data_IF_679495259806
#
_entry.id   IF_679495259806
#
_cell.length_a   1.000
_cell.length_b   1.000
_cell.length_c   1.000
_cell.angle_alpha   90.00
_cell.angle_beta   90.00
_cell.angle_gamma   90.00
#
_symmetry.space_group_name_H-M   'P 1'
#
loop_
_entity.id
_entity.type
_entity.pdbx_description
1 polymer ?
#
# COMPACT_ATOMS: atom_id res chain seq x y z
N UNK A 1 -59.44 46.05 7.38
CA UNK A 1 -58.23 45.78 8.12
C UNK A 1 -57.83 44.40 8.06
N UNK A 2 -57.41 44.59 7.39
CA UNK A 2 -55.96 43.02 7.21
C UNK A 2 -55.04 43.36 7.26
N UNK A 3 -54.31 42.82 8.06
CA UNK A 3 -52.49 42.40 8.35
C UNK A 3 -52.40 41.20 7.51
N UNK A 4 -51.44 42.21 6.53
CA UNK A 4 -50.42 41.03 5.94
C UNK A 4 -48.85 40.54 6.83
N UNK A 5 -49.06 39.34 6.59
CA UNK A 5 -47.86 38.72 7.81
C UNK A 5 -47.22 38.58 6.47
N UNK A 6 -45.62 39.05 6.55
CA UNK A 6 -44.34 38.78 5.93
C UNK A 6 -44.23 37.35 6.22
N UNK A 7 -43.85 36.23 5.96
CA UNK A 7 -43.29 34.86 5.80
C UNK A 7 -41.91 35.38 5.12
N UNK A 8 -40.62 35.74 6.03
CA UNK A 8 -38.94 36.10 5.54
C UNK A 8 -38.71 34.26 5.84
N UNK A 9 -38.87 33.78 4.42
CA UNK A 9 -38.02 32.36 4.37
C UNK A 9 -36.47 32.37 4.42
N UNK A 10 -35.71 32.37 5.81
CA UNK A 10 -34.67 32.19 5.39
C UNK A 10 -33.68 31.32 4.45
N UNK A 11 -33.31 31.34 3.45
CA UNK A 11 -32.82 29.80 2.57
C UNK A 11 -31.34 29.72 3.30
N UNK A 12 -30.92 28.98 4.04
CA UNK A 12 -30.13 28.20 4.40
C UNK A 12 -29.02 28.06 3.31
N UNK A 13 -28.07 28.64 3.00
CA UNK A 13 -27.60 27.78 2.20
C UNK A 13 -26.02 26.93 2.40
N UNK A 14 -26.65 25.44 2.78
CA UNK A 14 -25.52 24.59 3.26
C UNK A 14 -24.78 24.84 2.01
N UNK A 15 -23.81 25.37 2.44
CA UNK A 15 -22.85 25.25 1.47
C UNK A 15 -21.51 24.24 1.83
N UNK A 16 -21.87 22.70 1.05
CA UNK A 16 -20.70 21.72 1.60
C UNK A 16 -19.37 21.96 0.68
N UNK A 17 -18.71 22.59 2.11
CA UNK A 17 -17.61 22.47 1.75
C UNK A 17 -16.62 21.16 1.42
N UNK A 18 -16.72 20.55 0.26
CA UNK A 18 -15.95 19.66 -0.03
C UNK A 18 -14.28 19.70 0.19
N UNK A 19 -13.99 19.86 1.03
CA UNK A 19 -12.53 19.42 1.44
C UNK A 19 -12.00 18.48 0.05
N UNK A 20 -11.66 19.07 -0.60
CA UNK A 20 -10.57 19.01 -1.64
C UNK A 20 -9.29 18.86 -1.40
N UNK A 21 -8.95 16.91 -0.36
CA UNK A 21 -7.83 16.93 0.34
C UNK A 21 -6.56 17.07 -1.77
N UNK A 22 -6.89 17.73 -1.99
CA UNK A 22 -5.40 17.81 -2.57
C UNK A 22 -4.15 17.33 -2.19
N UNK A 23 -4.30 15.96 -2.53
CA UNK A 23 -2.86 14.96 -1.85
C UNK A 23 -1.73 15.72 -2.34
N UNK A 24 -1.21 16.36 -1.97
CA UNK A 24 0.17 17.15 -2.40
C UNK A 24 1.27 16.09 -2.41
N UNK A 25 1.43 15.68 -3.63
CA UNK A 25 2.52 14.28 -3.98
C UNK A 25 3.80 15.00 -3.26
N UNK A 26 4.27 14.84 -2.40
CA UNK A 26 5.78 14.93 -2.07
C UNK A 26 6.30 14.09 -2.68
N UNK A 27 6.93 14.70 -3.34
CA UNK A 27 7.75 13.98 -4.40
C UNK A 27 9.02 13.55 -4.12
N UNK A 28 9.13 11.84 -3.75
CA UNK A 28 10.26 11.62 -2.74
C UNK A 28 11.17 10.79 -4.12
N UNK A 29 12.12 12.36 -5.12
CA UNK A 29 12.74 12.06 -5.99
C UNK A 29 13.77 11.54 -6.29
N UNK A 30 14.55 11.00 -5.39
CA UNK A 30 15.74 10.07 -5.56
C UNK A 30 16.06 9.06 -5.55
N UNK A 31 14.60 8.52 -6.00
CA UNK A 31 15.21 6.75 -6.67
C UNK A 31 14.98 6.40 -7.92
N UNK A 32 15.93 5.56 -8.36
CA UNK A 32 15.81 5.04 -9.34
C UNK A 32 14.29 4.54 -10.19
N UNK A 33 14.14 5.33 -11.32
CA UNK A 33 12.55 5.30 -11.83
C UNK A 33 12.74 3.83 -12.36
N UNK A 34 11.82 3.54 -12.31
CA UNK A 34 10.99 1.83 -12.10
C UNK A 34 9.68 1.77 -13.45
N UNK A 35 10.08 1.25 -14.81
CA UNK A 35 8.96 0.92 -15.71
C UNK A 35 8.48 0.03 -15.93
N UNK A 36 9.23 -1.33 -14.75
CA UNK A 36 8.68 -2.34 -14.59
C UNK A 36 8.58 -3.48 -13.76
N UNK A 37 8.02 -3.90 -13.31
CA UNK A 37 8.49 -5.40 -11.61
C UNK A 37 8.60 -6.08 -12.90
N UNK A 38 9.28 -7.29 -12.11
CA UNK A 38 9.78 -8.77 -12.53
C UNK A 38 8.63 -9.23 -11.60
N UNK A 39 7.76 -10.33 -12.67
CA UNK A 39 6.70 -11.05 -11.68
C UNK A 39 6.89 -12.06 -11.91
N UNK A 40 8.20 -12.73 -12.30
CA UNK A 40 8.43 -14.18 -11.91
C UNK A 40 9.21 -14.26 -10.06
N UNK A 41 9.45 -13.39 -9.79
CA UNK A 41 10.19 -13.45 -8.62
C UNK A 41 8.60 -13.49 -7.16
N UNK A 42 8.93 -13.92 -6.24
CA UNK A 42 7.98 -13.97 -4.90
C UNK A 42 9.07 -12.67 -4.24
N UNK A 43 8.59 -12.32 -3.79
CA UNK A 43 9.35 -10.62 -2.51
C UNK A 43 9.03 -10.80 -1.22
N UNK A 44 10.31 -11.40 -0.59
CA UNK A 44 10.28 -11.08 1.24
C UNK A 44 10.06 -10.02 1.78
N UNK A 45 9.26 -9.48 2.07
CA UNK A 45 9.07 -8.28 2.79
C UNK A 45 9.72 -8.15 3.92
N UNK A 46 10.53 -7.39 4.79
CA UNK A 46 11.25 -6.75 5.29
C UNK A 46 11.21 -5.48 5.88
N UNK A 47 10.82 -5.21 6.88
CA UNK A 47 10.89 -3.88 7.84
C UNK A 47 12.05 -3.17 8.23
N UNK A 48 12.57 -2.09 7.34
CA UNK A 48 13.20 -1.20 7.71
C UNK A 48 13.97 -1.07 9.28
N UNK A 49 12.69 -0.93 9.92
CA UNK A 49 13.00 0.23 11.12
C UNK A 49 12.06 -0.88 11.95
N UNK A 50 12.56 -2.18 12.47
CA UNK A 50 12.17 -2.81 13.65
C UNK A 50 12.52 -2.10 14.92
N UNK A 51 11.26 -1.96 15.96
CA UNK A 51 11.53 -1.36 16.89
C UNK A 51 11.17 -3.10 17.86
N UNK A 52 12.31 -3.70 18.10
CA UNK A 52 11.81 -5.45 18.39
C UNK A 52 10.69 -5.94 19.70
N UNK A 53 10.85 -4.39 20.40
CA UNK A 53 9.76 -4.59 21.46
C UNK A 53 8.53 -4.42 21.11
N UNK A 54 8.32 -3.61 19.99
CA UNK A 54 7.12 -3.17 19.80
C UNK A 54 5.64 -4.20 18.62
N UNK A 55 6.76 -5.06 18.05
CA UNK A 55 6.20 -5.79 17.16
C UNK A 55 5.99 -7.21 17.26
N UNK A 56 5.07 -7.79 17.54
CA UNK A 56 4.84 -8.92 17.61
C UNK A 56 5.01 -10.07 16.62
N UNK A 57 4.98 -9.46 15.51
CA UNK A 57 5.17 -10.17 14.23
C UNK A 57 6.46 -10.20 13.78
N UNK A 58 7.62 -10.61 14.82
CA UNK A 58 8.89 -10.52 14.32
C UNK A 58 9.19 -12.07 14.30
N UNK A 59 8.04 -12.84 13.84
CA UNK A 59 8.04 -14.25 13.86
C UNK A 59 7.76 -14.65 12.50
N UNK A 60 7.07 -13.86 11.60
CA UNK A 60 6.51 -13.93 10.80
C UNK A 60 6.75 -13.81 9.37
N UNK A 61 7.17 -14.62 8.18
CA UNK A 61 7.63 -14.52 7.33
C UNK A 61 6.92 -13.97 5.76
N UNK A 62 6.79 -13.01 6.02
CA UNK A 62 5.35 -11.83 4.48
C UNK A 62 6.21 -12.12 3.36
N UNK A 63 5.61 -12.20 2.44
CA UNK A 63 6.14 -12.31 0.90
C UNK A 63 4.58 -11.80 0.12
N UNK A 64 5.45 -10.90 -0.76
CA UNK A 64 4.11 -10.77 -1.47
C UNK A 64 4.57 -10.94 -3.15
N UNK A 65 3.94 -10.86 -3.94
CA UNK A 65 3.85 -11.15 -5.55
C UNK A 65 3.28 -10.22 -6.30
N UNK A 66 3.93 -9.73 -7.51
CA UNK A 66 3.50 -8.78 -8.79
C UNK A 66 2.80 -9.85 -9.50
N UNK A 67 1.09 -9.15 -9.87
CA UNK A 67 0.59 -10.33 -10.54
C UNK A 67 0.77 -8.86 -12.20
N UNK A 68 1.14 -9.46 -13.69
CA UNK A 68 0.80 -8.79 -14.72
C UNK A 68 -0.13 -8.11 -14.80
N UNK A 69 -1.70 -7.97 -14.15
CA UNK A 69 -2.83 -7.15 -14.43
C UNK A 69 -2.17 -6.41 -13.52
N UNK A 70 -1.64 -6.17 -12.34
CA UNK A 70 -1.24 -4.81 -11.51
C UNK A 70 -1.86 -5.04 -10.53
N UNK A 71 -2.08 -6.40 -9.81
CA UNK A 71 -2.20 -7.06 -8.53
C UNK A 71 -1.46 -7.48 -8.06
N UNK A 72 -1.38 -7.37 -6.72
CA UNK A 72 -0.67 -8.07 -5.49
C UNK A 72 -0.77 -8.32 -4.49
N UNK A 73 -0.44 -10.08 -4.77
CA UNK A 73 -0.90 -11.02 -3.45
C UNK A 73 0.13 -11.30 -2.59
N UNK A 74 -0.63 -11.58 -1.59
CA UNK A 74 0.55 -11.35 -0.07
C UNK A 74 0.14 -13.21 -0.03
N UNK A 75 1.29 -13.40 0.73
CA UNK A 75 1.68 -14.75 1.43
C UNK A 75 1.85 -14.15 2.65
N UNK A 76 2.17 -15.59 3.46
CA UNK A 76 3.12 -15.67 5.18
C UNK A 76 3.65 -17.32 5.25
N UNK A 77 4.31 -17.09 5.70
CA UNK A 77 5.31 -19.00 5.82
C UNK A 77 4.78 -19.28 7.13
N UNK A 78 4.64 -20.64 7.32
CA UNK A 78 3.84 -21.46 8.31
C UNK A 78 4.73 -22.72 8.59
N UNK A 79 5.24 -23.19 8.79
CA UNK A 79 5.79 -24.13 9.10
C UNK A 79 6.29 -24.91 7.83
N UNK A 80 7.30 -23.75 7.21
CA UNK A 80 7.55 -24.10 5.95
C UNK A 80 7.71 -23.75 4.81
N UNK A 81 5.92 -23.77 5.04
CA UNK A 81 5.49 -23.64 3.68
C UNK A 81 4.51 -22.28 3.90
N UNK A 82 4.75 -21.56 2.10
CA UNK A 82 4.22 -20.58 2.03
C UNK A 82 2.66 -20.51 1.64
N UNK A 83 1.73 -19.61 1.97
CA UNK A 83 0.68 -19.60 1.74
C UNK A 83 -0.17 -18.41 1.36
N UNK A 84 -1.45 -18.49 0.95
CA UNK A 84 -1.85 -17.58 1.05
C UNK A 84 -2.40 -16.62 1.44
N UNK A 85 -2.59 -15.04 1.62
CA UNK A 85 -3.19 -14.01 2.89
C UNK A 85 -4.61 -14.69 2.14
N UNK A 86 -5.87 -14.66 3.04
CA UNK A 86 -6.82 -14.28 2.39
C UNK A 86 -7.04 -12.80 2.08
N UNK A 87 -7.75 -12.44 0.92
CA UNK A 87 -7.82 -10.86 0.90
C UNK A 87 -8.45 -10.36 1.41
N UNK A 88 -9.84 -10.73 2.38
CA UNK A 88 -9.97 -9.82 3.46
C UNK A 88 -9.31 -9.31 4.43
N UNK A 89 -7.61 -9.66 4.85
CA UNK A 89 -6.86 -9.08 5.22
C UNK A 89 -6.01 -8.33 4.62
N UNK A 90 -5.68 -8.67 3.74
CA UNK A 90 -4.05 -8.47 2.97
C UNK A 90 -4.34 -8.30 2.05
N UNK A 91 -4.28 -7.35 0.81
CA UNK A 91 -4.73 -7.09 -0.48
C UNK A 91 -4.12 -5.81 -1.88
N UNK A 92 -3.35 -5.64 -2.63
CA UNK A 92 -2.72 -4.52 -2.71
C UNK A 92 -2.96 -4.68 -4.86
N UNK A 93 -2.86 -3.58 -4.96
CA UNK A 93 -2.33 -3.48 -6.62
C UNK A 93 -1.16 -2.44 -6.75
N UNK A 94 -0.39 -2.56 -8.13
CA UNK A 94 0.05 -1.64 -8.04
C UNK A 94 0.00 -0.91 -9.69
N UNK A 95 0.72 0.25 -9.98
CA UNK A 95 0.42 0.66 -11.55
C UNK A 95 2.11 1.74 -11.82
N UNK A 96 2.02 2.27 -12.73
CA UNK A 96 3.02 2.90 -13.25
C UNK A 96 2.18 4.53 -13.50
N UNK A 97 3.11 5.33 -13.12
CA UNK A 97 2.29 6.98 -13.67
C UNK A 97 3.60 7.79 -13.90
N UNK A 98 4.24 8.37 -14.28
CA UNK A 98 4.94 9.46 -14.87
C UNK A 98 6.18 8.54 -14.54
N UNK A 99 6.26 7.77 -14.82
CA UNK A 99 8.02 6.61 -14.49
C UNK A 99 8.07 6.71 -13.35
N UNK A 100 7.01 6.74 -12.42
CA UNK A 100 7.20 6.01 -11.04
C UNK A 100 6.01 4.46 -10.67
N UNK A 101 6.71 3.45 -9.96
CA UNK A 101 5.70 2.59 -9.51
C UNK A 101 5.19 3.08 -8.45
N UNK A 102 3.78 3.56 -8.54
CA UNK A 102 2.82 3.34 -7.19
C UNK A 102 2.95 1.72 -6.59
N UNK A 103 2.43 1.65 -5.55
CA UNK A 103 1.58 0.40 -5.12
C UNK A 103 1.01 1.01 -3.74
N UNK A 104 -0.38 0.62 -3.82
CA UNK A 104 -1.20 0.65 -2.53
C UNK A 104 -1.34 -0.57 -1.93
N UNK A 105 -1.21 -1.07 -0.77
CA UNK A 105 -1.52 -2.10 0.07
C UNK A 105 -2.82 -1.22 0.48
N UNK A 106 -3.98 -2.94 1.36
CA UNK A 106 -4.92 -2.42 1.88
C UNK A 106 -4.36 -3.65 3.63
N UNK A 107 -4.50 -2.72 4.59
CA UNK A 107 -3.76 -4.05 5.76
C UNK A 107 -5.34 -3.99 6.78
N UNK A 108 -5.29 -4.71 7.30
CA UNK A 108 -6.88 -5.09 8.43
C UNK A 108 -6.22 -4.76 9.92
N UNK A 109 -6.93 -4.02 10.51
CA UNK A 109 -6.63 -3.58 12.20
C UNK A 109 -7.49 -3.68 12.71
N UNK A 110 -8.13 -4.07 14.52
CA UNK A 110 -9.11 -4.50 15.21
C UNK A 110 -10.06 -3.10 15.15
N UNK A 111 -9.45 -2.32 15.25
CA UNK A 111 -10.23 -0.44 15.09
C UNK A 111 -10.73 -0.57 13.75
N UNK A 112 -9.82 -1.33 12.71
CA UNK A 112 -10.79 -0.48 11.14
C UNK A 112 -9.41 -1.21 10.22
N UNK A 113 -9.95 -1.15 8.88
CA UNK A 113 -8.70 -1.38 7.94
C UNK A 113 -7.99 0.40 7.02
N UNK A 114 -7.83 0.11 6.63
CA UNK A 114 -7.09 1.10 5.66
C UNK A 114 -5.71 1.00 4.13
N UNK A 115 -6.28 1.71 3.45
CA UNK A 115 -4.86 1.59 2.37
C UNK A 115 -3.94 2.44 2.29
N UNK A 116 -2.62 2.57 2.19
CA UNK A 116 -1.66 2.72 2.30
C UNK A 116 -1.05 3.00 1.02
N UNK A 117 -0.22 3.82 0.49
CA UNK A 117 -0.03 4.15 -0.78
C UNK A 117 1.51 4.44 -0.56
N UNK A 118 2.35 4.17 -1.76
CA UNK A 118 3.50 4.04 -1.32
C UNK A 118 4.39 4.03 -2.93
N UNK A 119 5.62 4.69 -3.12
CA UNK A 119 6.42 4.87 -4.39
C UNK A 119 7.06 3.06 -4.11
N UNK A 120 8.07 2.51 -4.91
CA UNK A 120 8.66 1.49 -4.94
C UNK A 120 9.86 2.13 -5.74
N UNK A 121 10.51 1.92 -5.77
CA UNK A 121 12.12 2.25 -6.04
C UNK A 121 13.07 0.67 -6.18
N UNK A 122 13.72 0.93 -7.24
CA UNK A 122 14.40 -0.47 -7.54
C UNK A 122 15.83 -0.18 -7.01
N UNK A 123 16.77 -1.26 -6.97
CA UNK A 123 18.15 -1.37 -5.94
C UNK A 123 18.87 -2.76 -7.18
N UNK A 124 19.77 -2.77 -6.84
CA UNK A 124 20.49 -3.90 -7.44
C UNK A 124 20.05 -5.25 -7.15
N UNK A 125 20.19 -6.33 -8.31
CA UNK A 125 19.40 -7.29 -8.44
C UNK A 125 17.88 -7.63 -7.87
N UNK A 126 17.01 -6.95 -8.70
CA UNK A 126 16.00 -6.58 -8.90
C UNK A 126 15.11 -6.74 -7.21
N UNK A 127 15.99 -5.79 -5.82
CA UNK A 127 15.41 -5.48 -4.68
C UNK A 127 14.75 -3.77 -4.61
N UNK A 128 13.67 -4.60 -3.80
CA UNK A 128 12.10 -3.18 -4.44
C UNK A 128 12.37 -2.64 -2.45
N UNK A 129 12.46 -0.76 -3.08
CA UNK A 129 12.50 -0.30 -1.84
C UNK A 129 11.34 0.16 -1.78
N UNK A 130 10.13 0.13 -0.83
CA UNK A 130 9.01 0.91 -0.76
C UNK A 130 9.35 2.68 0.50
N UNK A 131 8.53 3.36 0.13
CA UNK A 131 8.42 4.26 0.81
C UNK A 131 6.98 5.05 0.42
N UNK A 132 6.73 5.66 1.48
CA UNK A 132 5.65 5.94 2.69
C UNK A 132 5.72 7.49 1.70
N UNK A 133 4.68 7.94 0.77
CA UNK A 133 4.30 9.19 -0.08
C UNK A 133 3.85 10.26 0.88
N UNK A 134 3.23 10.21 2.20
CA UNK A 134 3.05 11.52 3.22
C UNK A 134 4.19 11.34 3.86
N UNK A 135 5.75 10.91 4.36
CA UNK A 135 6.89 11.44 4.59
C UNK A 135 7.98 11.29 4.08
N UNK A 136 8.01 10.30 2.63
CA UNK A 136 9.09 9.57 2.13
C UNK A 136 10.40 8.81 2.89
N UNK A 137 9.47 8.05 3.67
CA UNK A 137 10.09 7.21 4.63
C UNK A 137 10.29 6.03 4.44
N UNK A 138 11.38 5.48 3.89
CA UNK A 138 11.43 3.72 3.97
C UNK A 138 10.80 2.71 4.76
N UNK A 139 9.69 1.94 4.38
CA UNK A 139 9.35 1.43 5.04
C UNK A 139 9.55 -0.30 4.95
N UNK A 140 9.81 -0.47 3.82
CA UNK A 140 10.26 -2.49 3.58
C UNK A 140 11.12 -2.08 2.64
N UNK A 141 11.86 -3.33 2.70
CA UNK A 141 12.35 -3.69 1.49
C UNK A 141 11.92 -5.03 0.84
N UNK A 142 11.59 -4.98 0.10
CA UNK A 142 11.46 -6.48 -0.99
C UNK A 142 12.43 -7.49 -1.44
N UNK A 143 13.03 -8.20 -0.93
CA UNK A 143 13.69 -9.20 -1.80
C UNK A 143 13.49 -10.17 -2.41
N UNK A 144 13.58 -10.26 -4.03
CA UNK A 144 13.54 -11.19 -4.82
C UNK A 144 14.00 -12.71 -4.65
N UNK A 145 12.77 -13.36 -4.52
CA UNK A 145 13.03 -15.03 -4.06
C UNK A 145 12.49 -15.39 -5.07
N UNK A 146 13.67 -16.57 -5.98
CA UNK A 146 12.43 -17.52 -7.45
C UNK A 146 11.65 -18.24 -6.96
N UNK A 147 10.65 -18.00 -7.23
CA UNK A 147 9.22 -18.64 -7.47
C UNK A 147 9.29 -20.34 -7.24
N UNK A 148 10.76 -20.71 -8.13
CA UNK A 148 11.06 -22.32 -7.83
C UNK A 148 11.78 -22.71 -6.37
N UNK A 149 12.36 -22.05 -5.39
CA UNK A 149 13.38 -22.18 -4.96
C UNK A 149 12.45 -22.25 -3.19
N UNK A 150 11.18 -21.83 -3.57
CA UNK A 150 9.95 -21.83 -1.93
C UNK A 150 8.90 -23.34 -2.25
N UNK A 151 8.42 -23.95 -1.35
CA UNK A 151 7.54 -24.47 -0.98
C UNK A 151 5.92 -23.66 -0.90
N UNK A 152 5.47 -23.85 -2.09
CA UNK A 152 4.31 -22.88 -2.01
C UNK A 152 2.68 -24.19 -2.26
N UNK A 153 1.82 -23.60 -0.95
CA UNK A 153 0.47 -24.67 -0.51
C UNK A 153 -0.10 -24.40 -1.89
N UNK A 154 -0.50 -25.54 -2.16
CA UNK A 154 -1.77 -25.71 -3.61
C UNK A 154 -3.12 -25.43 -3.52
#
# INVERSE_FOLDING_TARGET
MVTRSFFSGILLACVSCSIIHTDKEIDCTNDEKIDKINTNFLYMEELIKLNPKLDPRTNIETYIEFKDNGQVIYYYKQNGVIKKTPPKYERGFYFVKKDKLYFKSFFTHPQGGGWVKSVLSRKKNDTLYSRRLENCEKNYIYIPILKESVVMEK
#
